data_IF_164425497425
#
_entry.id   IF_164425497425
#
_cell.length_a   1.000
_cell.length_b   1.000
_cell.length_c   1.000
_cell.angle_alpha   90.00
_cell.angle_beta   90.00
_cell.angle_gamma   90.00
#
_symmetry.space_group_name_H-M   'P 1'
#
loop_
_entity.id
_entity.type
_entity.pdbx_description
1 polymer ?
#
# COMPACT_ATOMS: atom_id res chain seq x y z
N UNK A 1 -2.84 0.63 14.84
CA UNK A 1 -1.69 1.68 14.08
C UNK A 1 -0.75 1.32 14.87
N UNK A 2 -1.04 1.49 16.17
CA UNK A 2 0.42 1.36 17.49
C UNK A 2 0.90 0.08 17.34
N UNK A 3 2.19 -0.39 17.89
CA UNK A 3 2.85 -1.34 18.09
C UNK A 3 2.25 -2.40 19.14
N UNK A 4 1.91 -2.10 20.09
CA UNK A 4 1.16 -3.23 20.58
C UNK A 4 0.05 -3.40 20.31
N UNK A 5 -0.61 -2.85 19.30
CA UNK A 5 -2.12 -2.90 18.77
C UNK A 5 -1.73 -4.14 17.63
N UNK A 6 -0.58 -3.76 17.10
CA UNK A 6 -0.36 -4.79 15.67
C UNK A 6 0.15 -5.93 16.34
N UNK A 7 0.99 -6.08 17.89
CA UNK A 7 1.29 -7.12 18.28
C UNK A 7 -0.50 -8.19 18.83
N UNK A 8 -1.18 -7.76 19.46
CA UNK A 8 -2.13 -7.91 19.83
C UNK A 8 -3.10 -9.00 18.84
N UNK A 9 -3.23 -8.26 17.47
CA UNK A 9 -3.19 -8.65 16.61
C UNK A 9 -3.06 -9.96 15.85
N UNK A 10 -1.42 -9.68 15.83
CA UNK A 10 -0.97 -11.00 15.35
C UNK A 10 -1.09 -11.52 16.30
N UNK A 11 -1.03 -11.50 17.71
CA UNK A 11 -1.08 -12.92 18.63
C UNK A 11 -2.60 -13.32 18.63
N UNK A 12 -3.92 -12.65 18.67
CA UNK A 12 -5.25 -13.34 18.09
C UNK A 12 -5.35 -14.18 17.17
N UNK A 13 -4.58 -13.77 15.39
CA UNK A 13 -4.33 -14.85 14.21
C UNK A 13 -3.30 -15.72 14.70
N UNK A 14 -2.31 -15.59 15.14
CA UNK A 14 -1.48 -16.84 15.73
C UNK A 14 -1.96 -18.29 16.94
N UNK A 15 -2.90 -17.88 17.71
CA UNK A 15 -3.68 -18.43 18.43
C UNK A 15 -4.53 -19.77 17.67
N UNK A 16 -4.80 -20.56 18.55
CA UNK A 16 -5.54 -21.79 17.82
C UNK A 16 -7.09 -21.92 17.25
N UNK A 17 -7.56 -20.46 17.08
CA UNK A 17 -8.56 -19.98 15.97
C UNK A 17 -8.32 -19.86 14.64
N UNK A 18 -7.23 -20.28 14.17
CA UNK A 18 -6.84 -19.36 12.50
C UNK A 18 -5.91 -20.80 12.17
N UNK A 19 -6.31 -22.42 12.10
CA UNK A 19 -5.66 -22.75 11.02
C UNK A 19 -4.45 -22.60 10.71
N UNK A 20 -4.50 -21.22 9.85
CA UNK A 20 -3.31 -20.65 8.30
C UNK A 20 -4.49 -19.66 7.96
N UNK A 21 -3.63 -18.31 8.99
CA UNK A 21 -3.80 -16.81 8.38
C UNK A 21 -3.73 -16.86 7.20
N UNK A 22 -2.42 -17.32 6.60
CA UNK A 22 -2.34 -16.85 5.22
C UNK A 22 -3.07 -17.34 4.17
N UNK A 23 -3.66 -18.79 4.31
CA UNK A 23 -4.19 -19.20 3.79
C UNK A 23 -5.75 -18.75 3.52
N UNK A 24 -6.38 -17.97 4.86
CA UNK A 24 -7.67 -17.41 4.94
C UNK A 24 -7.19 -15.99 4.63
N UNK A 25 -6.26 -15.57 4.26
CA UNK A 25 -5.65 -13.86 3.83
C UNK A 25 -6.66 -13.39 4.81
N UNK A 26 -6.27 -13.16 6.07
CA UNK A 26 -6.52 -12.15 6.79
C UNK A 26 -5.23 -10.59 6.71
N UNK A 27 -5.91 -9.40 6.76
CA UNK A 27 -5.25 -8.85 7.07
C UNK A 27 -5.02 -7.79 7.91
N UNK A 28 -3.69 -6.91 8.27
CA UNK A 28 -4.27 -5.67 8.95
C UNK A 28 -4.46 -4.75 8.38
N UNK A 29 -5.44 -3.82 9.14
CA UNK A 29 -5.12 -2.04 7.99
C UNK A 29 -4.11 -0.90 8.94
N UNK A 30 -3.42 -0.45 8.43
CA UNK A 30 -2.81 0.60 8.24
C UNK A 30 -1.49 0.32 8.90
N UNK A 31 -0.90 -0.43 9.92
CA UNK A 31 0.21 -1.27 10.29
C UNK A 31 1.15 -0.05 10.08
N UNK A 32 1.34 1.18 10.71
CA UNK A 32 2.05 1.81 10.62
C UNK A 32 3.45 1.87 11.87
N UNK A 33 2.99 1.51 13.09
CA UNK A 33 4.33 1.40 13.73
C UNK A 33 4.42 -0.16 14.14
N UNK A 34 4.69 -0.81 12.56
CA UNK A 34 5.22 -2.49 12.77
C UNK A 34 6.88 -2.10 12.95
N UNK A 35 7.20 -2.56 13.97
CA UNK A 35 8.45 -3.02 14.52
C UNK A 35 9.43 -3.89 13.74
N UNK A 36 10.67 -4.42 13.84
CA UNK A 36 11.09 -5.52 12.92
C UNK A 36 10.37 -7.10 13.49
N UNK A 37 9.94 -7.29 14.64
CA UNK A 37 9.27 -8.27 15.09
C UNK A 37 8.28 -8.83 14.34
N UNK A 38 7.57 -7.59 14.25
CA UNK A 38 5.81 -7.33 13.53
C UNK A 38 5.85 -8.06 12.39
N UNK A 39 7.30 -7.24 11.45
CA UNK A 39 7.34 -7.43 10.34
C UNK A 39 7.60 -8.85 9.65
N UNK A 40 9.05 -9.52 10.12
CA UNK A 40 8.88 -11.02 10.55
C UNK A 40 7.83 -11.45 10.77
N UNK A 41 6.56 -11.71 11.86
CA UNK A 41 5.54 -12.57 12.04
C UNK A 41 4.43 -12.39 10.83
N UNK A 42 4.51 -10.99 10.29
CA UNK A 42 3.23 -10.69 9.14
C UNK A 42 4.49 -11.56 7.58
N UNK A 43 5.47 -11.78 7.64
CA UNK A 43 5.73 -12.56 6.74
C UNK A 43 5.83 -13.87 6.58
N UNK A 44 5.86 -14.53 7.64
CA UNK A 44 5.87 -16.12 8.09
C UNK A 44 4.42 -16.43 8.19
N UNK A 45 3.38 -15.52 8.55
CA UNK A 45 2.13 -15.91 8.91
C UNK A 45 1.71 -15.67 7.59
N UNK A 46 1.93 -14.72 6.45
CA UNK A 46 1.27 -14.89 5.32
C UNK A 46 0.18 -13.52 5.54
N UNK A 47 0.07 -12.71 6.19
CA UNK A 47 -0.68 -11.89 6.67
C UNK A 47 -0.81 -10.62 5.73
N UNK A 48 -1.90 -10.24 5.17
CA UNK A 48 -1.71 -9.21 4.04
C UNK A 48 -1.37 -7.80 5.15
N UNK A 49 -0.88 -6.70 4.35
CA UNK A 49 -0.72 -5.54 5.25
C UNK A 49 -1.36 -4.42 4.22
N UNK A 50 -2.83 -3.83 4.78
CA UNK A 50 -3.45 -3.25 3.94
C UNK A 50 -3.29 -1.42 4.97
N UNK A 51 -2.17 -1.13 3.55
CA UNK A 51 -1.68 0.13 4.44
C UNK A 51 -2.15 1.59 3.47
N UNK A 52 -1.87 2.99 4.20
CA UNK A 52 -1.97 3.79 3.06
C UNK A 52 -0.99 4.99 2.84
N UNK A 53 -0.43 4.73 1.79
CA UNK A 53 0.75 5.71 1.39
C UNK A 53 0.85 7.05 1.35
N UNK A 54 -0.70 7.16 1.64
CA UNK A 54 -1.12 9.01 1.65
C UNK A 54 -0.66 9.59 3.43
N UNK A 55 -0.66 8.58 3.97
CA UNK A 55 -0.38 8.85 4.95
C UNK A 55 1.02 9.83 5.57
N UNK A 56 1.96 9.36 4.85
CA UNK A 56 3.20 9.46 4.33
C UNK A 56 3.53 11.45 4.62
N UNK A 57 2.46 11.98 4.59
CA UNK A 57 2.27 13.21 4.28
C UNK A 57 2.19 14.47 5.40
N UNK A 58 2.56 12.71 6.42
CA UNK A 58 1.90 13.43 8.10
C UNK A 58 3.24 12.79 9.02
N UNK A 59 3.99 12.00 8.41
CA UNK A 59 5.65 11.99 8.92
C UNK A 59 6.37 12.30 8.29
N UNK A 60 6.46 14.08 7.43
CA UNK A 60 7.25 14.72 6.73
C UNK A 60 7.67 15.70 8.22
N UNK A 61 9.02 16.88 7.83
CA UNK A 61 9.25 17.36 8.87
C UNK A 61 8.45 18.15 9.37
N UNK A 62 8.00 18.62 10.90
CA UNK A 62 7.04 19.23 11.38
C UNK A 62 5.75 18.62 11.09
N UNK A 63 5.70 17.51 10.78
CA UNK A 63 4.67 16.44 10.74
C UNK A 63 3.48 16.45 12.15
N UNK A 64 2.53 15.79 11.25
CA UNK A 64 1.88 15.14 12.89
C UNK A 64 2.34 13.80 13.54
N UNK A 65 2.79 13.18 13.05
CA UNK A 65 3.96 12.07 13.55
C UNK A 65 4.41 12.65 14.45
N UNK A 66 5.43 13.70 13.83
CA UNK A 66 6.72 13.65 14.74
C UNK A 66 5.88 14.76 16.00
N UNK A 67 4.96 15.37 16.04
CA UNK A 67 4.81 16.37 16.60
C UNK A 67 4.15 15.25 18.26
N UNK A 68 3.66 13.89 17.63
CA UNK A 68 2.62 13.14 18.35
C UNK A 68 3.81 11.58 19.19
N UNK A 69 4.70 11.39 18.18
CA UNK A 69 5.85 10.27 18.43
C UNK A 69 7.20 10.40 18.49
N UNK A 70 7.22 11.97 18.53
CA UNK A 70 8.94 12.34 18.63
C UNK A 70 9.34 11.92 16.92
N UNK A 71 10.99 12.64 17.01
CA UNK A 71 11.62 12.37 15.46
C UNK A 71 11.90 10.39 15.52
N UNK A 72 12.35 9.97 16.73
CA UNK A 72 13.00 8.13 16.49
C UNK A 72 12.07 7.84 16.05
N UNK A 73 10.98 7.66 16.92
CA UNK A 73 9.24 6.91 16.15
C UNK A 73 9.02 7.34 15.29
N UNK A 74 8.92 8.39 14.35
CA UNK A 74 8.62 8.96 12.92
C UNK A 74 9.40 8.10 11.94
N UNK A 75 10.64 8.17 12.50
CA UNK A 75 11.20 7.74 11.47
C UNK A 75 11.26 6.29 11.05
N UNK A 76 10.82 5.80 11.85
CA UNK A 76 10.44 4.21 12.14
C UNK A 76 8.87 3.72 11.87
N UNK A 77 7.98 4.65 11.38
CA UNK A 77 6.40 4.26 11.02
C UNK A 77 6.47 4.15 9.21
N UNK A 78 5.53 3.51 8.90
CA UNK A 78 5.04 3.15 7.36
C UNK A 78 6.34 2.53 6.69
N UNK A 79 6.66 1.67 7.39
CA UNK A 79 8.13 0.80 6.55
C UNK A 79 7.77 -0.42 5.60
N UNK A 80 7.29 0.18 4.67
CA UNK A 80 7.10 -0.40 3.19
C UNK A 80 7.88 -1.36 2.56
N UNK A 81 9.41 -0.46 2.56
CA UNK A 81 10.61 -1.49 2.15
C UNK A 81 11.13 -2.64 2.76
N UNK A 82 10.96 -2.17 3.75
CA UNK A 82 11.42 -3.53 4.82
C UNK A 82 10.35 -4.73 5.13
N UNK A 83 9.01 -3.99 4.94
CA UNK A 83 7.83 -5.16 4.56
C UNK A 83 8.22 -5.87 3.23
N UNK A 84 8.23 -5.26 2.09
CA UNK A 84 8.33 -5.82 0.95
C UNK A 84 9.52 -6.59 1.27
N UNK A 85 10.48 -6.49 1.33
CA UNK A 85 12.44 -7.14 1.45
C UNK A 85 11.59 -8.66 2.16
N UNK A 86 10.88 -8.40 3.33
CA UNK A 86 10.82 -9.25 4.51
C UNK A 86 9.71 -10.15 3.52
N UNK A 87 9.57 -10.25 2.16
CA UNK A 87 7.76 -10.36 1.99
C UNK A 87 6.79 -10.79 2.06
N UNK A 88 6.37 -9.34 3.13
CA UNK A 88 4.73 -9.43 3.13
C UNK A 88 4.42 -8.72 2.21
N UNK A 89 3.28 -8.90 1.70
CA UNK A 89 2.06 -8.81 0.63
C UNK A 89 1.38 -7.56 1.33
N UNK A 90 1.85 -6.34 0.59
CA UNK A 90 1.26 -5.15 1.14
C UNK A 90 -0.18 -4.87 -0.24
N UNK A 91 -0.84 -4.37 0.49
CA UNK A 91 -2.45 -3.72 -0.22
C UNK A 91 -2.33 -2.66 -0.06
N UNK A 92 -2.33 -1.52 -0.85
CA UNK A 92 -2.92 0.01 -1.08
C UNK A 92 -4.00 0.68 -1.32
N UNK A 93 -4.42 1.48 -0.39
CA UNK A 93 -5.82 2.40 -0.45
C UNK A 93 -4.97 3.69 0.29
N UNK A 94 -6.43 4.51 0.05
CA UNK A 94 -6.21 5.68 0.37
C UNK A 94 -6.87 6.06 1.88
N UNK A 95 -7.72 5.33 2.15
CA UNK A 95 -8.52 5.08 3.45
C UNK A 95 -9.27 6.62 3.36
N UNK A 96 -9.29 7.26 4.68
CA UNK A 96 -10.31 9.05 4.53
C UNK A 96 -9.78 10.33 3.94
N UNK A 97 -8.34 10.17 3.31
CA UNK A 97 -7.12 10.12 3.17
C UNK A 97 -7.79 11.24 1.33
N UNK A 98 -7.43 11.77 0.97
CA UNK A 98 -7.78 12.10 -0.64
C UNK A 98 -7.44 10.87 -1.11
N UNK A 99 -8.83 10.69 -1.64
CA UNK A 99 -9.22 9.33 -2.33
C UNK A 99 -8.72 9.55 -3.63
N UNK A 100 -7.05 9.20 -3.98
CA UNK A 100 -6.00 9.62 -4.86
C UNK A 100 -5.06 8.73 -4.91
N UNK A 101 -5.00 7.76 -5.62
CA UNK A 101 -4.19 6.13 -6.10
C UNK A 101 -3.07 6.89 -6.36
N UNK A 102 -2.66 8.40 -7.51
CA UNK A 102 -1.26 8.69 -7.89
C UNK A 102 -0.80 9.54 -6.64
N UNK A 103 -1.75 10.22 -5.95
CA UNK A 103 -0.75 10.70 -4.86
C UNK A 103 -0.41 9.42 -3.99
N UNK A 104 -0.94 8.52 -3.81
CA UNK A 104 -0.34 7.64 -2.96
C UNK A 104 0.96 7.17 -3.21
N UNK A 105 1.03 6.87 -4.67
CA UNK A 105 2.25 6.40 -5.46
C UNK A 105 3.34 7.41 -5.18
N UNK A 106 2.99 8.41 -5.54
CA UNK A 106 3.73 9.64 -5.00
C UNK A 106 4.43 9.45 -3.74
N UNK A 107 3.20 9.77 -3.10
CA UNK A 107 4.28 9.22 -1.28
C UNK A 107 4.76 8.08 -1.12
N UNK A 108 4.44 6.84 -2.06
CA UNK A 108 5.54 5.80 -1.30
C UNK A 108 6.63 5.66 -2.48
N UNK A 109 7.05 6.75 -3.43
CA UNK A 109 8.24 6.63 -4.14
C UNK A 109 9.16 7.76 -3.88
N UNK A 110 8.37 8.66 -2.69
CA UNK A 110 9.24 10.20 -2.29
C UNK A 110 8.92 9.86 -0.87
N UNK A 111 9.10 8.35 -0.05
CA UNK A 111 8.89 8.29 1.31
C UNK A 111 10.17 9.62 2.02
N UNK A 112 9.80 9.98 3.32
CA UNK A 112 10.93 11.22 4.00
C UNK A 112 11.86 10.11 4.51
N UNK A 113 12.02 9.08 4.41
CA UNK A 113 13.07 7.97 5.10
C UNK A 113 13.22 7.37 3.53
N UNK A 114 14.53 7.71 2.65
CA UNK A 114 14.77 7.40 1.69
C UNK A 114 14.84 5.73 1.89
N UNK A 115 15.35 5.48 2.71
CA UNK A 115 15.46 3.54 2.82
C UNK A 115 13.85 2.96 2.52
N UNK A 116 13.35 3.43 3.34
CA UNK A 116 11.49 3.50 2.91
C UNK A 116 11.02 3.89 1.25
N UNK A 117 11.54 4.32 0.65
CA UNK A 117 11.30 4.38 -0.78
C UNK A 117 10.90 2.90 -1.73
N UNK A 118 9.70 2.59 -2.32
CA UNK A 118 9.25 2.11 -3.30
C UNK A 118 9.79 2.35 -4.50
N UNK A 119 10.02 2.07 -5.80
CA UNK A 119 9.68 2.00 -7.04
C UNK A 119 8.32 2.40 -7.53
N UNK A 120 7.92 2.89 -8.68
CA UNK A 120 6.75 3.42 -8.81
C UNK A 120 6.42 1.77 -9.35
N UNK A 121 6.82 0.51 -9.96
CA UNK A 121 5.87 -0.25 -10.35
C UNK A 121 5.64 -1.13 -9.00
N UNK A 122 6.51 -0.88 -7.62
CA UNK A 122 6.35 -1.92 -6.66
C UNK A 122 5.06 -1.18 -5.72
N UNK A 123 4.72 0.36 -5.99
CA UNK A 123 3.68 1.25 -5.86
C UNK A 123 2.51 0.83 -6.35
N UNK A 124 2.53 0.68 -7.56
CA UNK A 124 1.43 0.44 -8.34
C UNK A 124 1.13 -0.92 -8.27
N UNK A 125 1.66 -2.04 -8.48
CA UNK A 125 1.83 -3.55 -7.73
C UNK A 125 0.75 -3.55 -6.43
N UNK A 126 1.00 -2.51 -5.39
CA UNK A 126 0.62 -2.64 -4.50
C UNK A 126 -1.15 -2.43 -4.52
N UNK A 127 -1.17 -1.50 -5.61
CA UNK A 127 -2.78 -0.43 -5.53
C UNK A 127 -3.24 -1.45 -6.33
N UNK A 128 -2.69 -2.18 -7.21
CA UNK A 128 -3.75 -3.22 -8.45
C UNK A 128 -3.79 -4.62 -7.61
N UNK A 129 -2.32 -5.02 -8.20
CA UNK A 129 -2.62 -6.90 -8.14
C UNK A 129 -2.59 -7.01 -6.63
N UNK A 130 -1.43 -6.11 -5.27
CA UNK A 130 -1.82 -6.43 -4.28
C UNK A 130 -2.92 -6.42 -3.21
N UNK A 131 -3.87 -4.96 -3.87
CA UNK A 131 -5.44 -5.23 -3.62
C UNK A 131 -6.53 -5.94 -4.15
N UNK A 132 -6.34 -5.99 -5.52
CA UNK A 132 -7.19 -7.58 -5.70
C UNK A 132 -6.50 -8.55 -5.06
N UNK A 133 -5.89 -9.61 -4.85
CA UNK A 133 -5.49 -10.26 -4.11
C UNK A 133 -5.89 -10.30 -2.36
N UNK A 134 -5.86 -8.90 -1.67
CA UNK A 134 -6.53 -8.91 -0.62
C UNK A 134 -7.74 -9.11 -0.42
N UNK A 135 -8.71 -8.83 -1.88
CA UNK A 135 -10.18 -8.60 -2.20
C UNK A 135 -10.34 -10.16 -2.40
N UNK A 136 -9.80 -11.00 -2.79
CA UNK A 136 -10.06 -12.10 -3.57
C UNK A 136 -10.62 -12.09 -4.79
N UNK A 137 -9.97 -11.05 -5.32
CA UNK A 137 -10.34 -10.83 -6.89
C UNK A 137 -9.09 -10.94 -7.98
N UNK A 138 -8.00 -11.48 -7.20
CA UNK A 138 -6.91 -11.66 -8.32
C UNK A 138 -7.11 -12.68 -9.80
N UNK A 139 -7.90 -13.29 -9.52
CA UNK A 139 -8.29 -13.67 -11.11
C UNK A 139 -8.64 -13.15 -12.44
N UNK A 140 -9.44 -12.21 -11.61
CA UNK A 140 -10.50 -10.69 -12.18
C UNK A 140 -9.70 -9.87 -12.54
N UNK A 141 -8.88 -9.02 -11.21
CA UNK A 141 -8.58 -8.22 -11.31
C UNK A 141 -7.34 -7.63 -10.90
N UNK A 142 -6.58 -6.57 -10.82
CA UNK A 142 -5.41 -6.40 -10.51
C UNK A 142 -3.60 -6.01 -11.65
N UNK A 143 -4.53 -6.71 -12.81
CA UNK A 143 -3.46 -7.22 -14.04
C UNK A 143 -4.09 -6.60 -15.86
N UNK A 144 -3.76 -6.52 -16.48
CA UNK A 144 -4.21 -6.19 -17.44
C UNK A 144 -3.70 -7.63 -18.69
N UNK A 145 -3.58 -8.81 -17.77
CA UNK A 145 -3.20 -9.93 -18.80
C UNK A 145 -4.71 -10.64 -19.03
N UNK A 146 -4.39 -11.72 -20.37
CA UNK A 146 -5.10 -12.50 -21.07
C UNK A 146 -6.43 -12.99 -20.25
N UNK A 147 -7.52 -13.04 -19.80
CA UNK A 147 -8.94 -13.26 -19.08
C UNK A 147 -9.09 -11.86 -18.31
N UNK A 148 -8.39 -11.16 -17.61
CA UNK A 148 -8.79 -10.60 -16.93
C UNK A 148 -9.84 -9.30 -16.72
N UNK A 149 -10.82 -9.21 -16.33
CA UNK A 149 -11.56 -7.69 -16.81
C UNK A 149 -10.95 -6.80 -17.31
N UNK A 150 -10.97 -5.99 -18.12
CA UNK A 150 -10.49 -4.62 -18.80
C UNK A 150 -10.77 -3.79 -18.11
N UNK A 151 -9.78 -3.58 -16.94
CA UNK A 151 -9.74 -2.32 -15.85
C UNK A 151 -8.93 -1.41 -15.85
N UNK A 152 -8.76 -0.57 -16.43
CA UNK A 152 -6.95 0.40 -16.65
C UNK A 152 -8.04 1.97 -17.10
N UNK A 153 -6.34 2.82 -16.46
CA UNK A 153 -6.43 4.09 -16.62
C UNK A 153 -5.60 4.43 -17.58
N UNK A 154 -5.71 5.53 -18.62
CA UNK A 154 -4.65 5.93 -19.46
C UNK A 154 -4.31 7.77 -18.84
N UNK A 155 -2.72 7.41 -18.32
CA UNK A 155 -2.66 8.89 -18.17
C UNK A 155 -1.87 9.74 -18.94
N UNK A 156 -1.53 10.81 -18.81
CA UNK A 156 -0.98 11.87 -19.97
C UNK A 156 0.25 12.03 -19.90
N UNK A 157 0.70 11.33 -18.92
CA UNK A 157 2.15 11.30 -18.59
C UNK A 157 2.54 9.53 -18.23
N UNK A 158 3.78 9.57 -18.94
CA UNK A 158 4.56 8.20 -17.71
C UNK A 158 4.65 8.25 -16.39
N UNK A 159 4.47 7.86 -15.50
CA UNK A 159 4.71 7.94 -14.10
C UNK A 159 5.89 7.31 -13.92
N UNK A 160 6.56 6.55 -14.46
CA UNK A 160 8.40 6.08 -14.87
C UNK A 160 8.94 7.38 -15.25
N UNK A 161 8.56 7.99 -15.66
CA UNK A 161 9.73 9.35 -16.04
C UNK A 161 10.15 9.93 -14.66
N UNK A 162 11.12 9.99 -14.44
CA UNK A 162 11.82 10.70 -12.96
C UNK A 162 11.71 12.08 -13.18
N UNK A 163 11.14 13.10 -14.47
CA UNK A 163 11.31 14.30 -14.10
C UNK A 163 9.66 14.51 -13.75
N UNK A 164 8.78 13.46 -14.32
CA UNK A 164 7.15 13.53 -13.46
C UNK A 164 7.06 13.93 -11.78
N UNK A 165 6.34 14.87 -12.03
CA UNK A 165 5.39 14.65 -10.55
C UNK A 165 4.06 14.04 -10.77
N UNK A 166 4.26 12.37 -10.24
CA UNK A 166 3.21 11.89 -10.24
C UNK A 166 2.53 12.12 -9.69
N UNK A 167 1.54 12.71 -8.74
CA UNK A 167 0.98 13.07 -7.92
C UNK A 167 0.10 14.64 -9.12
N UNK A 168 1.21 14.85 -9.97
CA UNK A 168 0.06 16.31 -10.73
C UNK A 168 0.06 15.36 -12.11
N UNK A 169 -0.48 14.40 -12.90
CA UNK A 169 -0.08 13.58 -13.71
C UNK A 169 -1.78 13.47 -13.48
N UNK A 170 -2.23 14.23 -14.91
CA UNK A 170 -3.93 14.02 -15.45
C UNK A 170 -3.97 12.43 -15.61
N UNK A 171 -5.46 12.14 -15.59
CA UNK A 171 -5.87 10.48 -16.40
C UNK A 171 -6.61 11.37 -17.32
N UNK A 172 -6.25 10.54 -18.35
CA UNK A 172 -7.07 10.89 -19.77
C UNK A 172 -8.72 9.87 -19.49
N UNK A 173 -8.13 9.00 -19.27
CA UNK A 173 -9.20 7.99 -19.68
C UNK A 173 -9.45 6.98 -18.26
N UNK A 174 -10.34 6.57 -18.03
CA UNK A 174 -10.89 5.18 -17.30
C UNK A 174 -11.83 4.31 -17.80
N UNK A 175 -11.30 3.52 -17.48
CA UNK A 175 -11.86 1.92 -18.57
C UNK A 175 -12.38 1.00 -17.01
N UNK A 176 -13.51 0.30 -17.03
CA UNK A 176 -14.17 -0.62 -16.43
C UNK A 176 -14.62 -1.72 -17.10
N UNK A 177 -14.47 -2.43 -17.05
CA UNK A 177 -15.06 -3.72 -17.83
C UNK A 177 -15.37 -3.77 -19.14
N UNK A 178 -13.97 -3.08 -19.87
CA UNK A 178 -14.15 -2.61 -21.17
C UNK A 178 -14.81 -1.53 -21.09
N UNK A 179 -15.95 -0.75 -20.87
CA UNK A 179 -16.26 0.09 -20.66
C UNK A 179 -15.69 1.38 -20.49
N UNK A 180 -15.51 2.36 -21.29
CA UNK A 180 -15.22 3.65 -20.87
C UNK A 180 -16.15 4.33 -20.14
N UNK A 181 -15.73 5.10 -18.98
CA UNK A 181 -16.54 5.82 -17.52
C UNK A 181 -15.71 6.53 -17.07
N UNK A 182 -14.64 7.06 -17.65
CA UNK A 182 -14.17 8.81 -17.67
C UNK A 182 -13.20 9.10 -19.63
N UNK A 183 -13.55 9.88 -20.05
CA UNK A 183 -12.49 10.41 -21.23
C UNK A 183 -12.81 12.26 -21.00
N UNK A 184 -11.44 12.41 -20.69
CA UNK A 184 -11.18 13.48 -20.37
C UNK A 184 -10.91 14.73 -21.93
N UNK A 185 -10.87 14.06 -23.26
CA UNK A 185 -10.87 14.64 -24.39
C UNK A 185 -12.24 15.29 -24.78
#
# INVERSE_FOLDING_TARGET
NGDAAIDAVLDAYETDAVDDPGAARHRIEHVELADDAAIERLAETGIVASVQPNFLKWAGEDGLYEARLGAARTARTNRYRDMLDAGVRLAFGSDGMPMDPLYGVHCAVTAPAASQRLTVTEALRAYTAGAAYAGFDEDRLGTLERGTCADFVVLEESPWDPAAAICDIDVAMTVVDGAVVYDAR
#
